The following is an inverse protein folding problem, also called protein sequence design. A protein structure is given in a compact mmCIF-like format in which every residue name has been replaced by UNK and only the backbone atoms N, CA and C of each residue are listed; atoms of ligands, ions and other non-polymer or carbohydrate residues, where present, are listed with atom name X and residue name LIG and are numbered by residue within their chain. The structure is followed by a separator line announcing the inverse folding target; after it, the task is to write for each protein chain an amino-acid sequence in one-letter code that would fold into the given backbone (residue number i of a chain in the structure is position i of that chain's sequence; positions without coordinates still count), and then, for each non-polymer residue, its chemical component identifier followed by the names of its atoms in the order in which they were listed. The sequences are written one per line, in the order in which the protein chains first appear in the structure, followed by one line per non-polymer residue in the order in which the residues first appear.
data_IF_507543641027
#
_entry.id   IF_507543641027
#
_cell.length_a   1.000
_cell.length_b   1.000
_cell.length_c   1.000
_cell.angle_alpha   90.00
_cell.angle_beta   90.00
_cell.angle_gamma   90.00
#
_symmetry.space_group_name_H-M   'P 1'
#
loop_
_entity.id
_entity.type
_entity.pdbx_description
1 polymer ?
#
# COMPACT_ATOMS: atom_id res chain seq x y z
N UNK A 1 27.11 -10.93 -30.23
CA UNK A 1 26.05 -9.69 -29.73
C UNK A 1 26.93 -9.21 -28.60
N UNK A 2 28.07 -8.29 -28.38
CA UNK A 2 28.76 -7.95 -27.48
C UNK A 2 27.79 -6.56 -26.95
N UNK A 3 26.58 -6.54 -26.04
CA UNK A 3 26.27 -5.38 -25.24
C UNK A 3 26.66 -4.77 -24.12
N UNK A 4 27.09 -3.50 -24.52
CA UNK A 4 27.41 -2.37 -23.23
C UNK A 4 25.87 -2.26 -22.50
N UNK A 5 25.88 -3.33 -21.54
CA UNK A 5 24.39 -3.02 -20.74
C UNK A 5 25.70 -2.20 -19.33
N UNK A 6 25.08 -1.14 -18.90
CA UNK A 6 25.55 -0.17 -18.11
C UNK A 6 25.62 -1.04 -16.99
N UNK A 7 26.86 -1.61 -15.90
CA UNK A 7 26.93 -2.99 -14.77
C UNK A 7 26.70 -2.09 -13.65
N UNK A 8 25.33 -1.65 -13.61
CA UNK A 8 25.03 -0.82 -12.25
C UNK A 8 24.21 -2.32 -11.45
N UNK A 9 24.03 -1.84 -9.82
CA UNK A 9 23.58 -2.91 -8.83
C UNK A 9 22.73 -3.77 -9.03
N UNK A 10 21.48 -3.06 -9.75
CA UNK A 10 20.30 -3.40 -10.35
C UNK A 10 20.73 -4.67 -11.12
N UNK A 11 21.60 -4.40 -12.49
CA UNK A 11 22.16 -5.34 -13.39
C UNK A 11 22.75 -6.38 -12.94
N UNK A 12 23.53 -6.01 -12.19
CA UNK A 12 24.39 -7.38 -11.06
C UNK A 12 23.34 -8.42 -10.70
N UNK A 13 22.70 -7.49 -10.10
CA UNK A 13 21.59 -8.67 -8.95
C UNK A 13 21.01 -9.05 -9.89
N UNK A 14 20.06 -8.71 -10.97
CA UNK A 14 19.54 -9.88 -11.81
C UNK A 14 20.28 -10.87 -12.39
N UNK A 15 21.43 -10.85 -12.92
CA UNK A 15 22.61 -11.56 -13.79
C UNK A 15 22.69 -12.45 -12.46
N UNK A 16 22.98 -12.22 -11.47
CA UNK A 16 23.56 -13.21 -10.13
C UNK A 16 22.26 -13.92 -9.53
N UNK A 17 21.13 -13.39 -10.22
CA UNK A 17 19.93 -14.51 -9.51
C UNK A 17 19.57 -15.33 -10.95
N UNK A 18 20.19 -15.38 -12.11
CA UNK A 18 19.71 -15.76 -13.38
C UNK A 18 19.85 -17.72 -13.13
N UNK A 19 21.24 -18.54 -11.79
CA UNK A 19 20.78 -19.31 -12.48
C UNK A 19 20.09 -20.04 -11.17
N UNK A 20 19.36 -19.19 -9.98
CA UNK A 20 18.66 -19.86 -9.37
C UNK A 20 17.26 -19.55 -10.07
N UNK A 21 16.87 -19.14 -10.56
CA UNK A 21 15.51 -19.02 -11.41
C UNK A 21 15.59 -20.08 -12.33
N UNK A 22 16.84 -20.50 -13.01
CA UNK A 22 16.87 -21.49 -13.88
C UNK A 22 16.78 -23.21 -13.29
N UNK A 23 17.02 -22.94 -12.06
CA UNK A 23 16.91 -24.00 -11.06
C UNK A 23 16.21 -24.59 -10.64
N UNK A 24 14.95 -23.03 -10.59
CA UNK A 24 13.21 -23.51 -10.22
C UNK A 24 13.65 -22.88 -8.69
N UNK A 25 14.59 -22.69 -7.70
CA UNK A 25 14.75 -22.63 -6.91
C UNK A 25 13.98 -20.74 -6.32
N UNK A 26 14.14 -19.74 -7.23
CA UNK A 26 13.65 -18.74 -7.22
C UNK A 26 12.61 -18.77 -8.26
N UNK A 27 11.43 -18.13 -7.82
CA UNK A 27 10.55 -17.37 -8.88
C UNK A 27 9.99 -16.13 -8.99
N UNK A 28 10.31 -15.57 -7.65
CA UNK A 28 9.93 -13.93 -7.22
C UNK A 28 11.76 -13.32 -7.48
N UNK A 29 11.60 -12.05 -8.52
CA UNK A 29 13.11 -10.75 -7.99
C UNK A 29 12.25 -9.86 -7.69
N UNK A 30 12.57 -9.32 -6.89
CA UNK A 30 12.52 -8.13 -5.73
C UNK A 30 12.95 -6.51 -6.01
N UNK A 31 12.72 -5.62 -6.71
CA UNK A 31 13.75 -4.22 -6.58
C UNK A 31 12.96 -3.37 -5.80
N UNK A 32 13.40 -3.00 -4.82
CA UNK A 32 13.13 -1.55 -4.15
C UNK A 32 14.23 -0.89 -3.93
N UNK A 33 13.37 0.17 -4.44
CA UNK A 33 14.81 1.61 -4.20
C UNK A 33 13.94 2.69 -4.45
N UNK A 34 14.93 4.05 -4.30
CA UNK A 34 14.80 5.29 -4.50
C UNK A 34 14.57 5.61 -5.95
N UNK A 35 14.00 6.77 -5.91
CA UNK A 35 13.94 7.33 -7.44
C UNK A 35 15.26 7.44 -8.19
N UNK A 36 15.46 7.07 -9.82
CA UNK A 36 16.26 6.98 -10.51
C UNK A 36 17.72 6.23 -10.13
N UNK A 37 17.31 5.03 -9.42
CA UNK A 37 17.70 3.63 -8.83
C UNK A 37 18.27 2.80 -10.39
N UNK A 38 17.80 3.23 -11.33
CA UNK A 38 18.17 2.79 -12.53
C UNK A 38 17.53 0.92 -11.94
N UNK A 39 16.11 0.99 -11.67
CA UNK A 39 15.63 -0.38 -11.91
C UNK A 39 15.01 -0.98 -12.66
N UNK A 40 14.11 0.07 -13.48
CA UNK A 40 13.21 0.20 -14.57
C UNK A 40 14.41 -0.48 -16.03
N UNK A 41 15.37 0.09 -16.05
CA UNK A 41 16.50 0.31 -17.15
C UNK A 41 16.89 -1.03 -17.31
N UNK A 42 17.13 -1.42 -16.01
CA UNK A 42 18.26 -2.69 -15.23
C UNK A 42 17.36 -4.10 -15.80
N UNK A 43 15.72 -3.85 -15.47
CA UNK A 43 14.91 -4.63 -15.89
C UNK A 43 14.30 -5.11 -17.07
N UNK A 44 14.47 -3.96 -17.61
CA UNK A 44 14.10 -4.29 -19.39
C UNK A 44 15.28 -4.75 -19.83
N UNK A 45 16.57 -4.58 -20.16
CA UNK A 45 17.51 -5.31 -20.45
C UNK A 45 17.71 -6.65 -20.42
N UNK A 46 17.21 -6.83 -18.65
CA UNK A 46 17.14 -8.30 -18.63
C UNK A 46 16.03 -8.82 -19.32
N UNK A 47 15.05 -8.13 -19.28
CA UNK A 47 13.82 -9.25 -20.06
C UNK A 47 14.15 -8.81 -21.38
N UNK A 48 15.07 -8.52 -22.19
CA UNK A 48 15.32 -8.15 -23.75
C UNK A 48 16.72 -9.60 -23.84
N UNK A 49 17.51 -9.06 -22.93
CA UNK A 49 17.89 -10.44 -22.83
C UNK A 49 18.23 -12.15 -23.03
N UNK A 50 16.41 -12.52 -21.89
CA UNK A 50 15.78 -13.40 -21.92
C UNK A 50 14.90 -13.75 -23.01
N UNK A 51 14.27 -12.96 -23.98
CA UNK A 51 13.98 -12.71 -25.19
C UNK A 51 14.69 -13.34 -26.09
N UNK A 52 16.00 -12.76 -25.98
CA UNK A 52 16.92 -13.11 -27.24
C UNK A 52 17.38 -14.62 -26.90
N UNK A 53 17.71 -14.57 -25.86
CA UNK A 53 18.09 -15.99 -25.97
C UNK A 53 17.53 -17.40 -24.63
N UNK A 54 16.23 -17.56 -24.98
CA UNK A 54 15.67 -18.02 -23.88
C UNK A 54 15.98 -19.43 -23.64
N UNK A 55 16.79 -20.30 -24.18
CA UNK A 55 17.68 -21.69 -23.67
C UNK A 55 18.44 -20.81 -22.20
N UNK A 56 18.13 -19.67 -21.78
CA UNK A 56 18.86 -19.45 -20.61
C UNK A 56 17.46 -19.69 -19.73
N UNK A 57 16.73 -19.89 -19.97
CA UNK A 57 15.31 -20.48 -18.94
C UNK A 57 15.27 -21.91 -19.38
N UNK A 58 15.76 -22.98 -20.53
CA UNK A 58 15.47 -24.24 -21.21
C UNK A 58 14.46 -23.94 -21.83
N UNK A 59 13.93 -22.86 -22.16
CA UNK A 59 12.93 -22.75 -23.72
C UNK A 59 13.26 -22.28 -24.62
N UNK A 60 12.28 -22.61 -25.53
CA UNK A 60 13.16 -22.00 -27.08
C UNK A 60 12.48 -20.89 -27.12
N UNK A 61 11.38 -20.56 -26.77
CA UNK A 61 10.46 -18.88 -26.62
C UNK A 61 10.21 -18.39 -25.47
N UNK A 62 9.96 -17.67 -25.06
CA UNK A 62 8.99 -16.98 -23.62
C UNK A 62 8.30 -15.94 -24.07
N UNK A 63 6.96 -16.14 -23.19
CA UNK A 63 6.06 -15.01 -23.23
C UNK A 63 6.38 -14.08 -22.22
N UNK A 64 6.77 -12.72 -22.19
CA UNK A 64 7.10 -12.13 -21.27
C UNK A 64 5.71 -11.05 -21.10
N UNK A 65 5.01 -10.74 -19.93
CA UNK A 65 4.31 -9.84 -20.08
C UNK A 65 4.54 -8.88 -18.81
N UNK A 66 4.52 -7.47 -19.09
CA UNK A 66 4.55 -6.19 -18.28
C UNK A 66 3.90 -5.41 -17.89
N UNK A 67 3.35 -5.27 -16.61
CA UNK A 67 2.18 -4.66 -15.77
C UNK A 67 2.29 -3.46 -15.53
N UNK A 68 1.83 -2.76 -15.95
CA UNK A 68 1.25 -1.22 -14.50
C UNK A 68 0.07 -1.16 -14.37
N UNK A 69 -0.20 -0.50 -13.30
CA UNK A 69 -1.43 -0.15 -13.18
C UNK A 69 -2.63 0.24 -14.52
N UNK A 70 -2.42 0.85 -15.29
CA UNK A 70 -3.44 1.62 -16.35
C UNK A 70 -2.29 1.57 -17.63
N UNK A 71 -3.41 1.55 -18.79
CA UNK A 71 -2.63 0.96 -20.18
C UNK A 71 -2.04 2.24 -20.67
N UNK A 72 -2.83 3.06 -20.06
CA UNK A 72 -2.24 4.82 -20.54
C UNK A 72 -1.13 5.16 -20.28
N UNK A 73 -0.80 4.90 -18.53
CA UNK A 73 0.55 5.24 -17.83
C UNK A 73 1.69 3.97 -18.44
N UNK A 74 1.52 3.05 -19.01
CA UNK A 74 2.13 1.97 -19.00
C UNK A 74 3.23 2.39 -21.14
N UNK A 75 2.06 3.11 -21.74
CA UNK A 75 2.46 3.39 -22.53
C UNK A 75 3.69 4.63 -22.71
N UNK A 76 3.01 5.71 -22.26
CA UNK A 76 4.19 6.59 -21.79
C UNK A 76 5.30 6.58 -20.71
N UNK A 77 5.33 5.71 -20.46
CA UNK A 77 6.75 5.13 -19.43
C UNK A 77 7.36 3.73 -20.02
N UNK A 78 7.00 2.72 -19.27
CA UNK A 78 8.05 1.51 -19.77
C UNK A 78 8.17 0.83 -21.04
N UNK A 79 6.68 1.39 -22.49
CA UNK A 79 7.30 1.01 -23.15
C UNK A 79 7.96 2.18 -23.80
N UNK A 80 8.00 3.31 -23.51
CA UNK A 80 8.86 4.10 -23.94
C UNK A 80 10.23 4.42 -23.89
N UNK A 81 10.83 3.24 -22.36
CA UNK A 81 12.05 3.28 -22.38
C UNK A 81 12.31 2.19 -23.13
N UNK A 82 11.26 1.17 -23.22
CA UNK A 82 11.73 -0.24 -23.52
C UNK A 82 12.15 -0.35 -25.30
N UNK A 83 10.81 1.14 -26.18
CA UNK A 83 11.29 1.40 -27.34
C UNK A 83 13.21 2.24 -27.15
N UNK A 84 13.17 3.31 -26.77
CA UNK A 84 14.22 3.73 -26.51
C UNK A 84 15.80 3.18 -26.30
N UNK A 85 15.63 2.04 -25.41
CA UNK A 85 16.57 1.05 -25.38
C UNK A 85 16.89 0.17 -26.35
N UNK A 86 15.89 -0.55 -27.21
CA UNK A 86 15.96 -1.10 -28.11
C UNK A 86 16.39 -0.62 -29.58
N UNK A 87 16.00 0.71 -29.66
CA UNK A 87 16.39 1.76 -31.10
C UNK A 87 17.72 2.25 -30.50
N UNK A 88 18.19 2.41 -29.85
CA UNK A 88 19.17 3.89 -29.14
C UNK A 88 20.69 2.98 -28.39
N UNK A 89 20.42 2.02 -27.69
CA UNK A 89 21.14 1.68 -26.61
C UNK A 89 21.70 0.23 -26.49
N UNK A 90 21.20 -0.74 -27.56
CA UNK A 90 21.20 -1.66 -28.24
C UNK A 90 21.73 -1.78 -29.78
N UNK A 91 22.97 -1.40 -29.76
CA UNK A 91 23.05 -1.48 -31.83
C UNK A 91 24.51 -2.89 -32.12
N UNK A 92 24.48 -3.26 -33.53
CA UNK A 92 25.33 -3.97 -33.39
C UNK A 92 26.02 -3.80 -35.27
N UNK A 93 26.88 -3.79 -35.55
CA UNK A 93 28.00 -3.54 -36.41
C UNK A 93 27.72 -5.00 -37.34
N UNK A 94 27.40 -4.91 -38.92
CA UNK A 94 27.48 -5.74 -39.78
C UNK A 94 27.61 -4.95 -40.89
N UNK A 95 29.01 -5.61 -41.74
CA UNK A 95 29.61 -4.74 -42.98
C UNK A 95 29.78 -3.27 -42.70
N UNK A 96 30.20 -2.81 -41.61
CA UNK A 96 30.96 -1.64 -41.27
C UNK A 96 29.44 -0.44 -41.08
N UNK A 97 28.20 -1.03 -41.37
CA UNK A 97 27.05 -0.48 -41.09
C UNK A 97 26.64 -0.91 -39.56
N UNK A 98 25.94 0.35 -38.73
CA UNK A 98 25.51 -0.03 -37.35
C UNK A 98 23.79 -0.40 -37.42
N UNK A 99 23.46 -1.18 -36.91
CA UNK A 99 22.13 -1.42 -37.03
C UNK A 99 21.29 -1.35 -35.42
N UNK A 100 20.24 -0.87 -35.24
CA UNK A 100 19.83 -0.78 -33.93
C UNK A 100 19.05 -2.76 -33.40
N UNK A 101 18.79 -2.77 -32.33
CA UNK A 101 18.11 -3.90 -32.15
C UNK A 101 16.73 -4.20 -32.50
N UNK A 102 16.51 -2.77 -32.31
CA UNK A 102 14.84 -3.18 -32.80
C UNK A 102 14.67 -2.91 -34.52
N UNK A 103 15.24 -2.91 -35.26
CA UNK A 103 14.99 -2.85 -36.75
C UNK A 103 15.54 -4.60 -36.57
N UNK A 104 16.71 -4.97 -36.13
CA UNK A 104 16.97 -6.45 -36.87
C UNK A 104 16.41 -7.55 -35.78
N UNK A 105 15.79 -7.64 -35.03
CA UNK A 105 15.77 -8.67 -34.02
C UNK A 105 13.80 -8.92 -33.66
N UNK A 106 12.80 -8.33 -34.77
CA UNK A 106 11.85 -8.77 -34.96
C UNK A 106 10.84 -7.34 -35.03
N UNK A 107 9.48 -7.07 -34.68
CA UNK A 107 8.40 -7.11 -35.48
C UNK A 107 7.81 -6.05 -33.85
N UNK A 108 7.37 -4.69 -34.29
CA UNK A 108 7.06 -3.71 -33.01
C UNK A 108 5.28 -3.86 -33.66
N UNK A 109 4.45 -4.14 -32.65
CA UNK A 109 3.28 -3.88 -32.79
C UNK A 109 2.33 -3.04 -32.35
N UNK A 110 2.00 -2.04 -32.80
CA UNK A 110 1.67 -0.73 -32.14
C UNK A 110 0.22 -1.07 -31.49
N UNK A 111 -0.74 -2.25 -31.77
CA UNK A 111 -1.95 -2.02 -31.47
C UNK A 111 -1.88 -2.48 -30.12
N UNK A 112 -1.09 -3.97 -30.02
CA UNK A 112 -0.93 -4.47 -28.81
C UNK A 112 -0.03 -4.61 -27.76
N UNK A 113 1.09 -3.52 -28.33
CA UNK A 113 1.95 -3.18 -27.68
C UNK A 113 2.98 -4.03 -26.85
N UNK A 114 3.21 -4.89 -28.15
CA UNK A 114 3.91 -5.83 -28.35
C UNK A 114 5.17 -5.65 -29.34
N UNK A 115 6.58 -6.28 -28.43
CA UNK A 115 7.91 -6.68 -29.61
C UNK A 115 7.74 -8.19 -29.87
N UNK A 116 7.47 -9.04 -31.01
CA UNK A 116 7.62 -10.09 -31.08
C UNK A 116 8.91 -10.44 -31.84
N UNK A 117 9.77 -11.12 -31.16
CA UNK A 117 11.30 -11.68 -31.88
C UNK A 117 11.33 -12.90 -33.05
N UNK A 118 12.08 -12.78 -33.80
CA UNK A 118 12.44 -13.55 -34.85
C UNK A 118 12.27 -14.89 -34.11
N UNK A 119 13.10 -15.26 -33.01
CA UNK A 119 12.92 -16.72 -32.40
C UNK A 119 11.47 -17.26 -31.70
N UNK A 120 10.20 -15.93 -32.05
CA UNK A 120 9.23 -16.99 -31.96
C UNK A 120 9.03 -15.94 -29.94
N UNK A 121 9.76 -15.60 -29.21
CA UNK A 121 9.82 -14.82 -27.81
C UNK A 121 9.05 -13.66 -28.28
N UNK A 122 8.09 -13.13 -27.15
CA UNK A 122 7.49 -11.83 -27.21
C UNK A 122 7.58 -11.56 -25.67
N UNK A 123 7.38 -9.93 -26.05
CA UNK A 123 7.59 -8.56 -24.96
C UNK A 123 6.05 -8.15 -25.51
N UNK A 124 5.02 -7.78 -24.23
CA UNK A 124 3.91 -7.49 -24.29
C UNK A 124 4.18 -6.60 -23.06
N UNK A 125 3.19 -5.18 -23.24
CA UNK A 125 3.03 -4.07 -22.29
C UNK A 125 1.42 -3.97 -22.13
N UNK A 126 1.05 -3.98 -20.93
CA UNK A 126 -0.64 -4.13 -20.40
C UNK A 126 -0.73 -3.32 -18.89
N UNK A 127 -1.93 -3.19 -19.12
CA UNK A 127 -2.63 -2.66 -18.05
C UNK A 127 -3.04 -3.46 -17.09
N UNK A 128 -3.06 -3.84 -15.68
CA UNK A 128 -3.61 -4.38 -14.61
C UNK A 128 -5.27 -4.26 -14.51
N UNK A 129 -5.34 -3.03 -14.51
CA UNK A 129 -6.55 -2.08 -14.18
C UNK A 129 -8.26 -2.41 -14.94
N UNK A 130 -8.19 -3.92 -15.50
CA UNK A 130 -9.30 -4.81 -16.23
C UNK A 130 -8.57 -6.42 -15.97
N UNK A 131 -9.55 -6.99 -15.05
CA UNK A 131 -9.77 -8.54 -15.15
C UNK A 131 -10.05 -9.39 -16.28
N UNK A 132 -10.04 -8.89 -17.35
CA UNK A 132 -10.17 -9.12 -18.84
C UNK A 132 -9.10 -9.01 -19.69
N UNK A 133 -8.28 -8.21 -19.17
CA UNK A 133 -7.16 -8.03 -19.98
C UNK A 133 -5.92 -9.26 -19.10
N UNK A 134 -5.98 -9.25 -17.90
CA UNK A 134 -5.17 -10.20 -16.87
C UNK A 134 -5.57 -11.53 -17.10
N UNK A 135 -6.78 -11.81 -17.83
CA UNK A 135 -7.37 -13.39 -17.44
C UNK A 135 -7.12 -13.98 -19.12
N UNK A 136 -6.79 -13.62 -20.25
CA UNK A 136 -6.23 -14.15 -21.42
C UNK A 136 -5.30 -15.28 -21.35
N UNK A 137 -4.07 -15.10 -21.55
CA UNK A 137 -3.18 -16.36 -21.92
C UNK A 137 -2.32 -16.54 -20.66
N UNK A 138 -1.40 -17.79 -20.06
CA UNK A 138 -0.34 -17.93 -19.60
C UNK A 138 1.20 -17.24 -20.30
N UNK A 139 1.52 -16.56 -19.19
CA UNK A 139 3.33 -16.09 -19.48
C UNK A 139 3.78 -17.03 -19.18
N UNK A 140 5.24 -16.65 -19.45
CA UNK A 140 6.30 -17.44 -18.74
C UNK A 140 7.16 -16.58 -17.69
N UNK A 141 7.24 -14.93 -18.13
CA UNK A 141 7.23 -14.08 -17.09
C UNK A 141 6.76 -12.71 -17.01
N UNK A 142 6.32 -12.68 -15.65
CA UNK A 142 5.58 -11.42 -15.18
C UNK A 142 6.36 -10.21 -14.62
N UNK A 143 6.49 -8.95 -15.29
CA UNK A 143 6.94 -7.91 -14.71
C UNK A 143 6.01 -6.75 -14.35
N UNK A 144 5.76 -6.69 -12.68
CA UNK A 144 4.72 -5.69 -12.18
C UNK A 144 5.57 -4.66 -11.96
N UNK A 145 5.42 -3.29 -12.85
CA UNK A 145 6.48 -2.24 -12.57
C UNK A 145 5.56 -1.26 -11.46
N UNK A 146 5.91 -0.42 -10.55
CA UNK A 146 5.14 0.30 -9.89
C UNK A 146 4.68 -0.26 -8.99
N UNK A 147 5.07 -1.32 -8.26
CA UNK A 147 3.86 -3.19 -7.82
C UNK A 147 3.09 -1.73 -6.61
N UNK A 148 3.71 -1.06 -6.21
CA UNK A 148 2.68 -0.05 -5.32
C UNK A 148 1.08 0.62 -6.21
N UNK A 149 0.97 0.63 -6.93
CA UNK A 149 0.24 0.46 -7.89
C UNK A 149 -0.74 -0.12 -8.17
N UNK A 150 -0.28 -1.48 -8.19
CA UNK A 150 -0.80 -2.78 -8.26
C UNK A 150 -1.70 -3.03 -6.78
N UNK A 151 -3.27 -3.80 -7.40
CA UNK A 151 -4.10 -4.45 -6.86
C UNK A 151 -3.48 -5.52 -6.13
N UNK A 152 -4.15 -6.02 -5.12
CA UNK A 152 -3.67 -7.74 -4.78
C UNK A 152 -4.60 -8.73 -5.35
N UNK A 153 -5.71 -8.18 -5.78
CA UNK A 153 -6.53 -9.20 -7.03
C UNK A 153 -5.58 -8.98 -8.44
N UNK A 154 -5.05 -8.19 -8.84
CA UNK A 154 -4.53 -7.72 -10.20
C UNK A 154 -3.05 -8.93 -10.05
N UNK A 155 -2.27 -8.56 -8.51
CA UNK A 155 -1.13 -9.23 -8.24
C UNK A 155 -1.75 -11.21 -8.27
N UNK A 156 -2.39 -11.73 -7.67
CA UNK A 156 -2.89 -12.74 -7.68
C UNK A 156 -3.54 -13.71 -8.81
N UNK A 157 -3.91 -12.54 -9.77
CA UNK A 157 -4.22 -12.77 -11.05
C UNK A 157 -3.04 -13.12 -12.05
N UNK A 158 -2.54 -12.05 -11.78
CA UNK A 158 -0.63 -12.39 -12.65
C UNK A 158 0.09 -13.68 -12.26
N UNK A 159 0.09 -13.67 -10.87
CA UNK A 159 0.98 -14.79 -10.13
C UNK A 159 0.58 -16.13 -10.85
N UNK A 160 -1.00 -16.30 -10.43
CA UNK A 160 -1.70 -17.43 -11.19
C UNK A 160 -1.47 -18.24 -12.75
N UNK A 161 -1.30 -16.87 -13.20
CA UNK A 161 -0.36 -17.32 -14.92
C UNK A 161 0.87 -17.32 -15.45
N UNK A 162 1.72 -17.11 -14.17
CA UNK A 162 3.17 -16.90 -14.48
C UNK A 162 3.81 -18.16 -14.05
N UNK A 163 4.30 -18.91 -15.25
CA UNK A 163 4.92 -20.12 -15.40
C UNK A 163 6.29 -20.26 -14.46
N UNK A 164 7.39 -19.10 -15.39
CA UNK A 164 8.45 -18.82 -14.86
C UNK A 164 9.03 -18.04 -13.83
N UNK A 165 8.76 -16.85 -14.04
CA UNK A 165 9.47 -15.92 -12.78
C UNK A 165 8.19 -14.74 -12.87
N UNK A 166 8.52 -13.90 -11.64
CA UNK A 166 7.29 -12.72 -11.18
C UNK A 166 8.44 -11.77 -10.55
N UNK A 167 8.74 -10.50 -11.27
CA UNK A 167 9.71 -9.37 -11.03
C UNK A 167 8.91 -8.28 -10.28
N UNK A 168 9.03 -7.71 -8.96
CA UNK A 168 8.61 -6.32 -8.83
C UNK A 168 9.82 -5.72 -9.07
N UNK A 169 8.96 -3.98 -9.16
CA UNK A 169 9.75 -3.23 -8.53
C UNK A 169 8.82 -1.85 -8.25
N UNK A 170 9.77 -1.01 -7.26
CA UNK A 170 8.69 0.25 -6.62
C UNK A 170 9.47 0.60 -5.81
N UNK A 171 9.39 1.81 -5.64
CA UNK A 171 9.70 3.44 -4.37
C UNK A 171 8.83 2.82 -3.69
N UNK A 172 9.09 3.16 -2.40
CA UNK A 172 8.45 2.78 -1.36
C UNK A 172 7.73 3.67 -0.38
N UNK A 173 6.73 4.02 -1.43
CA UNK A 173 5.76 5.33 -0.95
C UNK A 173 4.75 5.09 -0.07
N UNK A 174 4.25 4.10 0.35
CA UNK A 174 2.91 3.72 1.06
C UNK A 174 4.38 2.47 2.04
N UNK A 175 3.15 2.45 3.56
CA UNK A 175 3.86 1.58 4.53
C UNK A 175 3.36 0.65 4.69
N UNK A 176 2.00 0.20 4.13
CA UNK A 176 1.86 -1.14 4.07
C UNK A 176 1.36 -1.60 2.62
N UNK A 177 1.42 -2.45 2.21
CA UNK A 177 1.27 -3.71 1.08
C UNK A 177 1.68 -4.68 0.76
N UNK A 178 1.10 -5.39 -0.15
CA UNK A 178 1.35 -6.96 -0.66
C UNK A 178 2.90 -6.92 -0.71
N UNK A 179 3.48 -6.29 -1.39
CA UNK A 179 4.84 -6.07 -2.03
C UNK A 179 5.59 -6.24 -0.81
N UNK A 180 5.69 -5.89 0.19
CA UNK A 180 5.99 -5.65 1.99
C UNK A 180 5.85 -6.96 2.49
N UNK A 181 4.46 -7.86 2.43
CA UNK A 181 4.20 -9.25 2.70
C UNK A 181 5.19 -10.24 2.20
N UNK A 182 5.50 -9.73 1.22
CA UNK A 182 6.36 -10.87 0.21
C UNK A 182 7.96 -10.91 0.71
N UNK A 183 8.20 -9.37 1.38
CA UNK A 183 9.50 -9.72 1.70
C UNK A 183 9.53 -10.89 3.44
N UNK A 184 8.53 -10.94 3.78
CA UNK A 184 8.58 -11.32 5.10
C UNK A 184 8.51 -12.96 5.01
N UNK A 185 8.38 -13.80 4.14
CA UNK A 185 8.57 -14.23 3.37
C UNK A 185 9.82 -15.58 3.41
N UNK A 186 9.97 -16.41 4.25
CA UNK A 186 11.57 -17.16 4.62
C UNK A 186 12.06 -18.09 3.73
N UNK A 187 10.99 -18.94 2.80
CA UNK A 187 10.75 -20.04 2.04
C UNK A 187 12.06 -20.20 0.07
N UNK A 188 13.04 -19.22 0.94
CA UNK A 188 13.84 -19.21 -0.05
C UNK A 188 13.49 -18.80 -1.45
N UNK A 189 11.81 -18.33 -1.75
CA UNK A 189 11.61 -18.89 -3.25
C UNK A 189 12.27 -17.09 -3.86
N UNK A 190 12.09 -15.97 -3.22
CA UNK A 190 12.52 -15.01 -3.41
C UNK A 190 13.60 -14.43 -3.52
N UNK A 191 14.14 -13.40 -4.20
CA UNK A 191 15.52 -12.55 -4.24
C UNK A 191 15.26 -11.33 -4.12
N UNK A 192 15.67 -10.05 -2.67
CA UNK A 192 15.53 -8.80 -2.67
C UNK A 192 17.04 -7.77 -2.63
N UNK A 193 16.65 -6.70 -3.88
CA UNK A 193 17.51 -5.83 -4.02
C UNK A 193 17.07 -4.31 -3.58
N UNK A 194 17.65 -3.84 -3.15
CA UNK A 194 17.47 -2.34 -2.60
C UNK A 194 18.56 -1.37 -2.98
N UNK A 195 18.09 -0.67 -3.75
CA UNK A 195 18.73 0.27 -4.92
C UNK A 195 18.54 1.80 -4.37
N UNK A 196 19.91 2.89 -4.40
CA UNK A 196 19.06 4.19 -4.52
C UNK A 196 20.15 4.89 -5.77
N UNK A 197 19.67 6.29 -5.48
CA UNK A 197 20.17 7.09 -7.00
C UNK A 197 21.91 6.84 -6.83
N UNK A 198 22.51 6.87 -5.93
CA UNK A 198 24.00 6.67 -5.93
C UNK A 198 24.66 5.47 -6.25
N UNK A 199 23.17 3.96 -6.43
CA UNK A 199 23.51 2.88 -7.22
C UNK A 199 23.69 3.19 -8.63
N UNK A 200 22.92 4.06 -8.82
CA UNK A 200 22.79 4.30 -10.64
C UNK A 200 24.28 4.70 -11.22
N UNK A 201 25.19 4.00 -10.84
CA UNK A 201 26.50 4.52 -11.01
C UNK A 201 27.44 3.03 -12.00
N UNK A 202 27.86 3.08 -12.83
CA UNK A 202 28.70 2.30 -13.19
C UNK A 202 29.89 1.57 -12.30
N UNK A 203 29.53 0.55 -12.07
CA UNK A 203 30.50 -0.56 -10.98
C UNK A 203 32.07 -0.75 -11.11
N UNK A 204 32.03 -0.36 -12.64
CA UNK A 204 33.92 -0.96 -12.59
C UNK A 204 34.25 0.89 -12.45
N UNK A 205 34.47 1.61 -13.02
CA UNK A 205 34.42 3.17 -12.92
C UNK A 205 34.36 4.11 -12.11
N UNK A 206 32.86 3.49 -11.37
CA UNK A 206 32.14 4.55 -10.35
C UNK A 206 31.47 5.88 -10.72
N UNK A 207 31.66 6.12 -12.00
CA UNK A 207 30.74 6.76 -12.76
C UNK A 207 29.32 6.76 -12.75
N UNK A 208 28.92 7.90 -12.14
CA UNK A 208 27.50 8.05 -11.87
C UNK A 208 26.85 8.37 -13.21
N UNK A 209 25.47 7.47 -14.02
CA UNK A 209 24.82 7.81 -14.72
C UNK A 209 23.92 8.87 -14.71
N UNK A 210 23.72 9.62 -13.59
CA UNK A 210 23.04 10.30 -13.85
C UNK A 210 23.55 12.00 -13.93
N UNK A 211 22.79 12.73 -14.85
CA UNK A 211 22.92 14.15 -14.74
C UNK A 211 22.77 14.94 -13.45
N UNK A 212 24.36 16.00 -13.07
CA UNK A 212 24.35 16.57 -11.67
C UNK A 212 22.78 17.47 -11.22
N UNK A 213 21.82 17.68 -12.25
CA UNK A 213 20.85 18.53 -11.89
C UNK A 213 19.77 17.29 -11.26
N UNK A 214 19.57 16.41 -11.67
CA UNK A 214 18.91 15.30 -11.48
C UNK A 214 19.47 15.68 -9.54
N UNK A 215 20.98 14.68 -9.56
CA UNK A 215 21.28 14.26 -8.14
C UNK A 215 21.07 15.55 -7.43
N UNK A 216 21.33 16.82 -7.67
CA UNK A 216 20.98 17.81 -6.84
C UNK A 216 19.45 18.05 -6.37
N UNK A 217 18.33 17.97 -7.26
CA UNK A 217 16.77 17.71 -7.24
C UNK A 217 16.92 16.86 -6.29
N UNK A 218 17.25 15.27 -5.64
CA UNK A 218 16.98 14.43 -4.66
C UNK A 218 17.57 14.91 -3.87
N UNK A 219 19.15 15.44 -3.60
CA UNK A 219 19.98 15.76 -2.74
C UNK A 219 19.50 17.16 -2.03
N UNK A 220 18.32 17.89 -2.90
CA UNK A 220 17.45 19.18 -1.80
C UNK A 220 16.80 19.02 -0.88
N UNK A 221 16.17 17.18 -1.12
CA UNK A 221 15.21 16.55 -0.02
C UNK A 221 15.51 16.55 1.16
N UNK A 222 16.83 16.33 1.23
CA UNK A 222 18.07 15.70 2.92
C UNK A 222 17.63 16.69 3.47
N UNK A 223 16.66 16.65 4.58
CA UNK A 223 16.45 17.10 6.25
C UNK A 223 17.86 17.22 7.07
N UNK A 224 18.84 16.67 6.91
CA UNK A 224 19.98 16.85 7.85
C UNK A 224 20.63 17.90 6.79
N UNK A 225 20.92 18.22 5.82
CA UNK A 225 21.81 19.54 5.38
C UNK A 225 20.82 21.04 5.38
N UNK A 226 21.48 21.61 6.47
CA UNK A 226 20.84 23.27 6.93
C UNK A 226 20.75 23.94 5.85
N UNK A 227 21.13 23.75 4.72
CA UNK A 227 20.69 24.89 3.48
C UNK A 227 20.03 24.55 2.67
N UNK A 228 19.21 22.79 2.66
CA UNK A 228 17.62 22.60 2.76
C UNK A 228 16.73 23.28 3.40
N UNK A 229 17.13 23.19 4.68
CA UNK A 229 15.98 23.74 6.08
C UNK A 229 16.07 25.16 5.56
N UNK A 230 17.20 26.08 5.31
CA UNK A 230 17.07 27.20 5.04
C UNK A 230 16.49 27.91 3.91
N UNK A 231 16.30 27.15 2.62
CA UNK A 231 16.20 26.66 1.41
C UNK A 231 14.46 26.51 1.55
N UNK A 232 14.16 26.02 2.71
CA UNK A 232 12.81 25.24 1.96
C UNK A 232 12.70 24.16 1.40
N UNK A 233 13.29 23.66 0.93
CA UNK A 233 13.28 22.10 -0.38
C UNK A 233 13.49 20.84 0.59
N UNK A 234 13.75 20.91 2.05
CA UNK A 234 13.89 19.76 2.77
C UNK A 234 12.32 19.34 2.81
N UNK A 235 12.29 17.84 2.58
CA UNK A 235 11.32 17.04 2.52
C UNK A 235 11.58 16.08 2.89
N UNK A 236 11.66 15.60 4.45
CA UNK A 236 11.73 13.98 4.93
C UNK A 236 11.15 12.66 4.49
N UNK A 237 10.02 12.80 3.89
CA UNK A 237 8.92 11.57 3.08
C UNK A 237 9.63 11.80 1.60
N UNK A 238 10.06 12.56 1.06
CA UNK A 238 10.74 12.51 -0.39
C UNK A 238 12.19 12.19 0.20
N UNK A 239 12.82 12.70 0.55
CA UNK A 239 14.16 12.20 1.42
C UNK A 239 14.15 10.94 1.29
N UNK A 240 13.30 10.27 2.43
CA UNK A 240 13.28 8.75 2.72
C UNK A 240 12.96 7.65 1.58
N UNK A 241 11.68 8.42 1.05
CA UNK A 241 11.48 7.29 -0.45
C UNK A 241 12.38 7.73 -1.54
N UNK A 242 12.29 9.04 -2.51
CA UNK A 242 13.04 9.42 -3.43
C UNK A 242 14.87 9.44 -3.37
N UNK A 243 15.09 9.96 -2.24
CA UNK A 243 16.47 9.63 -1.96
C UNK A 243 16.97 8.83 -1.42
N UNK A 244 16.70 7.87 -0.10
CA UNK A 244 17.14 6.72 0.22
C UNK A 244 16.75 5.37 0.10
N UNK A 245 15.17 5.43 -1.14
CA UNK A 245 14.34 3.94 -1.11
C UNK A 245 13.81 3.70 -0.04
N UNK A 246 14.05 4.23 1.49
CA UNK A 246 13.27 3.40 2.72
C UNK A 246 11.70 4.02 2.56
N UNK A 247 10.74 3.31 3.21
CA UNK A 247 9.60 3.30 3.28
C UNK A 247 9.22 4.68 4.24
N UNK A 248 8.88 5.77 4.09
CA UNK A 248 8.77 6.90 4.18
C UNK A 248 7.48 7.22 5.02
N UNK A 249 7.19 7.57 6.30
CA UNK A 249 6.12 8.16 6.68
C UNK A 249 5.28 9.14 5.65
N UNK A 250 4.02 8.82 5.24
CA UNK A 250 3.37 10.01 4.55
C UNK A 250 3.14 11.21 5.39
N UNK A 251 4.06 12.24 4.53
CA UNK A 251 3.27 13.59 5.18
C UNK A 251 1.74 13.70 4.98
N UNK A 252 1.32 14.80 6.51
CA UNK A 252 -0.06 15.12 5.87
C UNK A 252 -0.56 13.75 6.65
N UNK A 253 -0.55 13.01 7.08
CA UNK A 253 -0.85 11.94 7.86
C UNK A 253 -1.86 12.28 8.77
N UNK A 254 -3.22 12.07 8.99
CA UNK A 254 -4.16 12.77 10.08
C UNK A 254 -4.08 11.97 11.31
N UNK A 255 -3.43 10.83 11.27
CA UNK A 255 -3.34 9.79 12.34
C UNK A 255 -1.72 9.26 12.52
N UNK A 256 -0.74 10.31 12.45
CA UNK A 256 0.86 9.96 12.47
C UNK A 256 1.10 8.71 14.32
N UNK A 257 1.48 7.94 14.12
CA UNK A 257 2.03 6.50 14.75
C UNK A 257 2.25 7.43 16.60
N UNK A 258 2.75 8.81 16.58
CA UNK A 258 1.91 9.38 17.80
C UNK A 258 1.06 9.19 18.63
N UNK A 259 -0.16 8.74 17.81
CA UNK A 259 -1.67 8.87 18.35
C UNK A 259 -2.08 7.44 18.68
N UNK A 260 -1.20 6.82 17.58
CA UNK A 260 -1.75 4.78 17.85
C UNK A 260 -0.99 4.00 17.53
N UNK A 261 -0.62 2.47 18.23
CA UNK A 261 -0.12 1.70 17.78
C UNK A 261 -0.91 0.15 18.14
N UNK A 262 -0.16 -0.45 17.49
CA UNK A 262 -0.76 -2.12 17.26
C UNK A 262 -0.81 -2.90 18.59
N UNK A 263 -1.48 -3.80 18.82
CA UNK A 263 -1.31 -4.63 19.99
C UNK A 263 -1.58 -5.73 19.85
N UNK A 264 -1.46 -6.55 20.19
CA UNK A 264 -1.52 -8.51 20.11
C UNK A 264 -3.40 -8.27 20.35
N UNK A 265 -3.54 -9.13 20.13
CA UNK A 265 -5.45 -9.87 20.33
C UNK A 265 -5.65 -9.83 21.56
N UNK A 266 -5.01 -10.54 22.21
CA UNK A 266 -5.02 -10.89 23.68
C UNK A 266 -4.77 -9.88 24.96
N UNK A 267 -4.89 -8.75 24.26
CA UNK A 267 -4.71 -7.55 24.82
C UNK A 267 -5.69 -6.22 24.54
N UNK A 268 -6.91 -6.92 23.75
CA UNK A 268 -8.14 -6.49 24.03
C UNK A 268 -8.94 -6.79 24.79
N UNK A 269 -9.40 -5.32 25.52
CA UNK A 269 -9.68 -5.72 27.30
C UNK A 269 -10.94 -5.95 27.21
N UNK A 270 -11.26 -6.54 27.76
CA UNK A 270 -12.58 -7.45 28.25
C UNK A 270 -13.97 -6.21 28.25
N UNK A 271 -15.27 -6.93 27.89
CA UNK A 271 -16.29 -5.45 27.77
C UNK A 271 -15.91 -5.09 29.26
N UNK A 272 -16.46 -5.86 30.14
CA UNK A 272 -17.08 -5.99 31.44
C UNK A 272 -16.07 -4.77 32.32
N UNK A 273 -14.73 -4.52 31.76
CA UNK A 273 -13.82 -3.57 32.98
C UNK A 273 -13.64 -2.79 31.77
N UNK A 274 -13.94 -1.96 30.64
CA UNK A 274 -14.53 -0.91 30.17
C UNK A 274 -15.55 0.19 30.33
N UNK A 275 -15.14 1.13 30.33
CA UNK A 275 -15.65 2.33 30.75
C UNK A 275 -16.84 2.37 29.92
N UNK A 276 -16.56 2.28 28.66
CA UNK A 276 -17.60 2.46 27.69
C UNK A 276 -16.91 1.50 26.43
N UNK A 277 -18.46 0.63 25.66
CA UNK A 277 -18.00 -0.11 25.03
C UNK A 277 -18.98 -0.03 23.80
N UNK A 278 -18.73 -0.29 22.54
CA UNK A 278 -19.85 -0.63 21.58
C UNK A 278 -19.37 -0.46 20.03
N UNK A 279 -20.04 -0.41 19.26
CA UNK A 279 -19.51 -0.85 17.67
C UNK A 279 -20.03 0.84 16.38
N UNK A 280 -19.03 0.69 15.98
CA UNK A 280 -18.62 1.46 14.86
C UNK A 280 -19.38 0.83 13.52
N UNK A 281 -19.87 1.46 12.69
CA UNK A 281 -20.47 0.76 11.23
C UNK A 281 -20.77 2.20 10.32
N UNK A 282 -19.48 2.08 9.17
CA UNK A 282 -19.74 2.66 7.48
C UNK A 282 -20.57 1.44 6.67
N UNK A 283 -21.11 2.08 5.98
CA UNK A 283 -22.10 1.34 5.00
C UNK A 283 -21.39 1.08 3.86
N UNK A 284 -20.18 0.46 2.97
CA UNK A 284 -20.08 0.88 1.72
C UNK A 284 -21.26 -0.22 0.96
N UNK A 285 -20.97 -0.56 -0.36
CA UNK A 285 -21.54 -1.30 -1.36
C UNK A 285 -20.74 -2.00 -2.45
N UNK A 286 -20.26 -1.06 -3.70
CA UNK A 286 -19.85 -2.13 -4.60
C UNK A 286 -18.11 -1.41 -4.83
N UNK A 287 -18.26 -0.57 -4.52
CA UNK A 287 -16.81 -0.10 -4.66
C UNK A 287 -16.35 0.17 -3.62
N UNK A 288 -17.00 0.43 -2.13
CA UNK A 288 -16.48 1.22 -1.24
C UNK A 288 -17.18 -0.45 -0.44
N UNK A 289 -16.05 -0.75 1.06
CA UNK A 289 -15.81 -1.38 1.49
C UNK A 289 -17.29 -1.16 2.62
N UNK A 290 -18.16 -1.62 3.78
CA UNK A 290 -18.67 -1.73 4.67
C UNK A 290 -17.91 -2.15 5.50
N UNK A 291 -17.83 -1.35 6.54
CA UNK A 291 -16.55 -1.59 7.57
C UNK A 291 -17.30 -1.90 8.78
N UNK A 292 -16.95 -2.49 9.89
CA UNK A 292 -17.61 -2.69 11.37
C UNK A 292 -16.84 -3.05 12.16
N UNK A 293 -16.72 -2.27 13.21
CA UNK A 293 -15.27 -1.94 14.25
C UNK A 293 -16.27 -2.65 16.04
N UNK A 294 -15.74 -3.06 16.87
CA UNK A 294 -15.64 -2.96 18.08
C UNK A 294 -14.74 -1.94 18.59
N UNK A 295 -15.17 -1.29 19.33
CA UNK A 295 -14.65 -0.10 20.01
C UNK A 295 -14.95 -0.34 21.51
N UNK A 296 -13.93 0.29 21.93
CA UNK A 296 -13.73 -0.30 24.18
C UNK A 296 -12.99 0.76 23.96
N UNK A 297 -13.12 1.89 25.28
CA UNK A 297 -12.88 2.66 25.66
C UNK A 297 -12.40 1.87 27.35
N UNK A 298 -10.92 1.46 27.65
CA UNK A 298 -10.52 1.34 28.72
C UNK A 298 -9.07 2.53 29.51
N UNK A 299 -9.23 2.53 30.88
CA UNK A 299 -7.93 3.44 31.09
C UNK A 299 -6.95 4.24 30.30
N UNK A 300 -8.52 5.45 29.65
CA UNK A 300 -8.18 6.40 29.13
C UNK A 300 -7.43 6.38 27.81
N UNK A 301 -7.44 5.04 27.29
CA UNK A 301 -7.14 4.78 25.80
C UNK A 301 -8.66 3.99 25.02
N UNK A 302 -8.26 4.04 23.47
CA UNK A 302 -9.46 3.42 22.85
C UNK A 302 -8.73 2.58 22.22
N UNK A 303 -9.19 1.17 22.19
CA UNK A 303 -9.15 -0.07 21.61
C UNK A 303 -10.04 -0.75 20.63
N UNK A 304 -10.08 -0.79 19.42
CA UNK A 304 -10.55 -0.73 18.14
C UNK A 304 -9.94 -2.51 17.73
N UNK A 305 -10.93 -2.72 17.28
CA UNK A 305 -10.71 -4.43 16.54
C UNK A 305 -11.79 -4.53 15.21
N UNK A 306 -10.72 -4.54 14.25
CA UNK A 306 -11.95 -5.24 12.90
C UNK A 306 -12.90 -5.95 13.08
N UNK A 307 -13.98 -6.12 12.90
CA UNK A 307 -15.57 -7.06 12.75
C UNK A 307 -15.54 -7.49 10.73
N UNK A 308 -16.07 -6.18 10.48
CA UNK A 308 -16.66 -6.68 9.24
C UNK A 308 -15.60 -5.80 8.26
N UNK A 309 -14.75 -5.93 7.18
CA UNK A 309 -14.67 -4.63 6.28
C UNK A 309 -14.52 -5.79 4.85
N UNK A 310 -15.68 -5.56 4.44
CA UNK A 310 -16.17 -6.26 2.53
C UNK A 310 -16.84 -5.42 1.84
N UNK A 311 -16.38 -5.58 0.55
CA UNK A 311 -17.10 -5.20 -0.22
C UNK A 311 -18.40 -6.10 -0.71
N UNK A 312 -19.22 -5.41 -1.55
CA UNK A 312 -20.74 -5.86 -2.27
C UNK A 312 -21.59 -6.56 -1.23
N UNK A 313 -21.38 -6.02 0.64
CA UNK A 313 -22.48 -6.51 1.17
C UNK A 313 -24.05 -5.46 0.94
N UNK A 314 -24.83 -6.51 0.90
CA UNK A 314 -26.25 -6.00 0.88
C UNK A 314 -26.70 -5.91 2.59
N UNK A 315 -27.80 -5.16 2.65
CA UNK A 315 -27.45 -4.93 4.15
C UNK A 315 -28.76 -6.31 5.14
N UNK A 316 -29.99 -6.87 4.26
CA UNK A 316 -30.30 -7.82 4.32
C UNK A 316 -30.35 -9.35 4.09
N UNK A 317 -30.50 -9.78 4.65
CA UNK A 317 -30.33 -11.50 4.14
C UNK A 317 -31.12 -11.97 2.77
N UNK A 318 -30.49 -12.58 1.83
CA UNK A 318 -31.35 -12.67 0.32
C UNK A 318 -31.89 -13.61 0.57
N UNK A 319 -33.34 -13.90 0.75
CA UNK A 319 -34.17 -15.63 0.80
C UNK A 319 -33.95 -15.94 -0.19
N UNK A 320 -33.92 -15.52 -1.64
CA UNK A 320 -34.14 -15.92 -3.08
C UNK A 320 -32.66 -16.94 -3.14
N UNK A 321 -31.53 -16.33 -2.96
CA UNK A 321 -29.86 -16.78 -2.71
C UNK A 321 -28.96 -16.31 -1.70
N UNK A 322 -29.33 -17.16 -0.95
CA UNK A 322 -28.20 -17.16 0.71
C UNK A 322 -26.66 -17.09 0.39
N UNK A 323 -26.30 -17.51 -0.92
CA UNK A 323 -24.77 -17.21 -1.12
C UNK A 323 -24.42 -15.69 -1.42
N UNK A 324 -25.47 -15.01 -1.69
CA UNK A 324 -25.62 -13.36 -1.61
C UNK A 324 -24.75 -12.45 0.20
N UNK A 325 -23.67 -12.02 0.15
CA UNK A 325 -23.24 -11.86 1.36
C UNK A 325 -23.70 -10.85 1.84
N UNK A 326 -24.10 -10.86 3.14
CA UNK A 326 -24.97 -9.61 3.79
C UNK A 326 -24.60 -9.05 5.41
N UNK A 327 -24.68 -7.66 5.76
CA UNK A 327 -24.38 -7.38 7.08
C UNK A 327 -25.11 -8.11 7.85
N UNK A 328 -26.50 -8.19 8.21
CA UNK A 328 -26.96 -9.51 8.58
C UNK A 328 -26.31 -10.32 9.01
N UNK A 329 -26.13 -11.27 7.89
CA UNK A 329 -25.28 -12.49 8.20
C UNK A 329 -24.25 -13.00 8.77
N UNK A 330 -23.51 -11.49 8.60
CA UNK A 330 -22.01 -11.23 9.84
C UNK A 330 -22.15 -10.78 10.72
N UNK A 331 -23.58 -10.15 11.11
CA UNK A 331 -23.78 -9.76 12.23
C UNK A 331 -23.94 -10.82 13.07
N UNK A 332 -24.98 -12.19 12.30
CA UNK A 332 -25.33 -12.88 13.19
C UNK A 332 -24.63 -13.87 13.62
N UNK A 333 -23.53 -13.86 12.29
CA UNK A 333 -22.14 -14.87 12.58
C UNK A 333 -21.18 -14.40 14.04
N UNK A 334 -21.07 -13.43 14.25
CA UNK A 334 -20.72 -12.93 15.58
C UNK A 334 -21.42 -12.85 16.89
N UNK A 335 -22.90 -12.61 16.55
CA UNK A 335 -23.45 -13.43 17.82
C UNK A 335 -23.61 -14.87 17.85
N UNK A 336 -23.78 -15.43 16.89
CA UNK A 336 -23.42 -17.20 17.06
C UNK A 336 -22.02 -17.52 17.57
N UNK A 337 -21.77 -18.10 15.92
CA UNK A 337 -20.65 -19.04 16.33
C UNK A 337 -19.23 -17.82 16.91
N UNK A 338 -19.13 -16.86 16.72
CA UNK A 338 -18.31 -15.66 16.95
C UNK A 338 -18.62 -15.24 18.54
N UNK A 339 -19.72 -15.70 19.14
CA UNK A 339 -19.50 -15.16 20.88
C UNK A 339 -18.62 -15.02 21.72
N UNK A 340 -17.86 -16.24 22.14
CA UNK A 340 -16.94 -16.46 22.53
C UNK A 340 -16.06 -15.67 22.48
N UNK A 341 -15.22 -15.65 20.77
CA UNK A 341 -13.70 -14.99 20.69
C UNK A 341 -14.26 -13.47 21.10
N UNK A 342 -15.57 -12.89 20.48
CA UNK A 342 -15.69 -11.81 20.36
C UNK A 342 -16.23 -11.11 20.83
N UNK A 343 -17.09 -11.68 22.13
CA UNK A 343 -18.19 -11.40 23.17
C UNK A 343 -18.89 -10.13 22.61
N UNK A 344 -19.86 -10.54 21.09
CA UNK A 344 -20.53 -9.71 20.34
C UNK A 344 -22.23 -9.84 20.97
N UNK A 345 -22.85 -8.94 21.22
CA UNK A 345 -24.27 -8.84 21.24
C UNK A 345 -25.09 -7.43 20.75
N UNK A 346 -25.78 -7.92 20.09
CA UNK A 346 -27.16 -7.47 19.35
C UNK A 346 -27.34 -5.84 20.53
N UNK A 347 -27.92 -6.34 21.74
CA UNK A 347 -27.99 -5.17 22.14
C UNK A 347 -27.62 -4.15 22.49
N UNK A 348 -25.81 -4.39 22.32
CA UNK A 348 -24.62 -3.22 22.39
C UNK A 348 -25.03 -2.41 21.20
N UNK A 349 -25.01 -0.89 21.77
CA UNK A 349 -24.99 0.01 21.03
C UNK A 349 -23.74 -0.12 19.78
N UNK A 350 -24.80 0.29 18.41
CA UNK A 350 -23.93 -0.09 16.90
C UNK A 350 -24.49 1.33 16.20
N UNK A 351 -23.12 2.22 16.42
CA UNK A 351 -23.24 3.69 15.60
C UNK A 351 -23.52 3.52 13.85
N UNK A 352 -24.28 3.98 13.53
CA UNK A 352 -23.81 3.70 12.03
C UNK A 352 -24.13 4.76 11.19
N UNK A 353 -23.96 5.08 9.35
CA UNK A 353 -23.15 6.32 9.24
C UNK A 353 -25.28 6.62 8.89
N UNK A 354 -25.59 7.76 9.31
CA UNK A 354 -26.59 8.30 9.28
C UNK A 354 -27.07 8.85 7.43
N UNK A 355 -26.31 8.50 6.53
CA UNK A 355 -26.72 9.05 5.53
C UNK A 355 -27.26 7.59 5.11
N UNK A 356 -27.67 6.47 5.20
CA UNK A 356 -28.79 5.00 4.88
C UNK A 356 -29.56 5.61 6.17
N UNK A 357 -30.83 5.99 6.38
CA UNK A 357 -31.62 5.21 7.61
C UNK A 357 -32.55 4.37 7.01
N UNK A 358 -32.67 3.96 5.69
CA UNK A 358 -32.95 2.71 5.37
C UNK A 358 -32.65 1.65 5.87
N UNK A 359 -30.95 1.33 6.11
CA UNK A 359 -29.94 0.56 6.36
C UNK A 359 -30.15 0.48 7.86
N UNK A 360 -30.36 1.14 8.53
CA UNK A 360 -30.24 1.62 10.23
C UNK A 360 -31.72 0.85 10.63
N UNK A 361 -32.91 1.45 9.68
CA UNK A 361 -33.94 1.16 10.00
C UNK A 361 -34.09 -0.43 9.88
N UNK A 362 -33.65 -1.36 9.03
CA UNK A 362 -33.80 -3.04 8.71
C UNK A 362 -32.89 -3.10 10.21
N UNK A 363 -31.54 -2.74 10.08
CA UNK A 363 -30.93 -3.44 11.51
C UNK A 363 -31.98 -3.35 12.68
N UNK A 364 -32.59 -2.08 13.03
CA UNK A 364 -33.36 -2.24 14.15
C UNK A 364 -34.44 -3.46 14.04
N UNK A 365 -35.18 -3.41 13.17
CA UNK A 365 -36.41 -4.35 12.72
C UNK A 365 -36.05 -5.81 12.69
N UNK A 366 -34.75 -6.29 12.58
CA UNK A 366 -34.28 -7.34 12.58
C UNK A 366 -33.29 -7.84 14.36
N UNK A 367 -33.99 -6.82 15.01
CA UNK A 367 -33.16 -6.48 16.55
C UNK A 367 -32.10 -6.63 16.89
N UNK A 368 -30.93 -5.20 16.29
CA UNK A 368 -29.63 -4.75 16.36
C UNK A 368 -30.38 -3.38 16.59
N UNK A 369 -29.67 -3.05 17.58
CA UNK A 369 -29.43 -1.71 18.50
C UNK A 369 -28.41 -0.72 17.98
N UNK A 370 -29.56 -0.52 16.29
CA UNK A 370 -28.54 0.28 15.67
C UNK A 370 -28.88 1.45 15.68
N UNK A 371 -28.26 2.90 15.95
CA UNK A 371 -28.30 4.04 15.95
C UNK A 371 -27.57 4.87 15.26
N UNK A 372 -27.95 6.06 14.15
CA UNK A 372 -27.31 6.91 13.60
C UNK A 372 -26.34 7.68 14.07
N UNK A 373 -25.38 7.96 13.39
CA UNK A 373 -24.16 8.56 14.11
C UNK A 373 -24.53 10.70 14.13
N UNK A 374 -24.40 11.20 14.67
CA UNK A 374 -24.67 12.57 14.78
C UNK A 374 -23.57 13.11 13.64
N UNK A 375 -24.12 13.32 12.39
CA UNK A 375 -23.73 14.77 11.75
C UNK A 375 -24.17 15.82 11.54
N UNK A 376 -22.81 17.05 11.52
CA UNK A 376 -22.84 18.11 11.31
C UNK A 376 -22.03 18.72 10.28
N UNK A 377 -22.45 20.09 10.19
CA UNK A 377 -20.82 20.65 9.53
C UNK A 377 -19.75 20.69 10.91
N UNK A 378 -18.35 20.85 9.92
CA UNK A 378 -17.11 20.40 10.69
C UNK A 378 -17.31 19.24 11.60
N UNK A 379 -17.90 18.39 11.45
CA UNK A 379 -18.33 16.58 11.93
C UNK A 379 -16.98 16.38 11.94
N UNK A 380 -15.95 15.97 10.68
CA UNK A 380 -15.44 15.42 10.01
C UNK A 380 -13.63 15.74 11.33
N UNK A 381 -13.68 17.05 10.74
CA UNK A 381 -12.17 17.79 12.05
C UNK A 381 -12.72 17.92 13.65
N UNK A 382 -13.80 18.10 13.90
CA UNK A 382 -13.87 17.38 15.42
C UNK A 382 -13.58 16.12 15.67
N UNK A 383 -14.43 14.87 15.17
CA UNK A 383 -14.45 13.69 15.38
C UNK A 383 -12.64 13.49 15.00
N UNK A 384 -12.19 13.19 14.34
CA UNK A 384 -10.62 13.31 14.03
C UNK A 384 -9.68 14.31 15.77
N UNK A 385 -10.13 15.25 15.83
CA UNK A 385 -9.55 15.70 17.08
C UNK A 385 -9.63 15.07 18.39
N UNK A 386 -11.18 14.83 18.50
CA UNK A 386 -11.64 13.82 19.87
C UNK A 386 -10.99 12.61 19.74
N UNK A 387 -10.66 12.03 18.38
CA UNK A 387 -9.74 10.16 18.06
C UNK A 387 -8.14 11.12 18.66
N UNK A 388 -8.20 11.94 17.97
CA UNK A 388 -6.64 12.50 18.61
C UNK A 388 -6.18 12.76 20.09
N UNK A 389 -7.38 12.85 21.02
CA UNK A 389 -7.06 13.72 22.31
C UNK A 389 -6.68 12.05 23.05
N UNK A 390 -6.75 10.98 23.08
CA UNK A 390 -6.49 9.21 22.83
C UNK A 390 -5.88 8.88 21.99
N UNK A 391 -4.88 8.17 23.18
CA UNK A 391 -4.60 6.91 22.61
C UNK A 391 -5.03 5.73 22.12
N UNK A 392 -4.51 5.59 20.82
CA UNK A 392 -5.33 4.47 20.03
C UNK A 392 -4.92 3.55 19.64
N UNK A 393 -5.33 1.89 20.19
CA UNK A 393 -4.63 0.63 20.05
C UNK A 393 -5.27 0.19 19.33
N UNK A 394 -5.13 -0.62 18.41
CA UNK A 394 -5.26 -1.35 16.74
C UNK A 394 -4.80 -2.83 17.56
N UNK A 395 -5.89 -4.20 17.18
CA UNK A 395 -5.99 -5.42 17.32
C UNK A 395 -5.20 -5.80 16.00
N UNK A 396 -3.62 -6.45 16.46
CA UNK A 396 -2.46 -7.22 14.89
C UNK A 396 -3.36 -7.71 13.71
N UNK A 397 -4.60 -8.17 14.39
CA UNK A 397 -5.77 -8.87 13.23
C UNK A 397 -6.54 -7.71 12.32
N UNK A 398 -6.91 -6.61 13.07
CA UNK A 398 -7.35 -5.39 12.29
C UNK A 398 -6.13 -4.81 11.35
N UNK A 399 -6.16 -5.51 10.30
CA UNK A 399 -5.17 -5.06 9.05
C UNK A 399 -5.65 -4.05 8.36
N UNK A 400 -7.00 -4.05 8.21
CA UNK A 400 -7.44 -3.43 6.98
C UNK A 400 -7.53 -1.91 8.02
N UNK A 401 -7.54 -1.55 8.84
CA UNK A 401 -7.95 -0.46 10.11
C UNK A 401 -6.39 0.10 10.24
N UNK A 402 -5.55 -0.83 10.02
CA UNK A 402 -3.77 -0.04 10.55
C UNK A 402 -3.76 0.36 9.33
N UNK A 403 -3.94 -0.01 8.20
CA UNK A 403 -3.68 0.25 6.54
C UNK A 403 -4.77 1.56 6.21
N UNK A 404 -5.79 1.78 6.98
CA UNK A 404 -6.52 3.17 6.87
C UNK A 404 -5.66 4.25 7.50
N UNK A 405 -5.14 3.82 9.10
CA UNK A 405 -4.43 4.52 9.48
C UNK A 405 -3.37 5.05 9.63
N UNK A 406 -2.59 4.27 8.28
CA UNK A 406 -1.25 4.49 8.01
C UNK A 406 -1.54 5.34 6.44
N UNK A 407 -2.49 5.09 5.82
CA UNK A 407 -2.90 6.07 4.92
C UNK A 407 -3.75 7.32 4.45
N UNK A 408 -4.62 7.12 5.82
CA UNK A 408 -5.22 8.23 5.88
C UNK A 408 -4.82 9.92 5.87
N UNK A 409 -4.62 10.59 4.93
CA UNK A 409 -4.16 11.96 4.69
C UNK A 409 -4.76 12.91 4.41
N UNK A 410 -4.47 14.31 4.35
CA UNK A 410 -5.26 15.42 4.60
C UNK A 410 -5.05 15.73 2.80
N UNK A 411 -5.87 16.41 2.20
CA UNK A 411 -5.68 16.92 0.61
C UNK A 411 -4.29 17.89 0.79
N UNK A 412 -3.80 17.78 -0.32
CA UNK A 412 -2.62 18.43 -0.76
C UNK A 412 -3.08 19.51 -1.22
N UNK A 413 -2.87 20.84 -0.84
CA UNK A 413 -2.83 21.99 -2.07
C UNK A 413 -1.56 22.06 -3.22
N UNK A 414 -2.05 23.16 -4.05
CA UNK A 414 -1.51 23.05 -5.27
C UNK A 414 0.13 23.91 -4.81
N UNK A 415 -0.14 24.68 -3.90
CA UNK A 415 1.38 24.98 -3.14
C UNK A 415 2.30 23.86 -2.75
N UNK A 416 1.56 23.10 -2.59
CA UNK A 416 2.55 22.34 -1.83
C UNK A 416 2.08 21.62 -0.07
N UNK A 417 1.31 22.95 0.44
CA UNK A 417 1.00 23.24 2.10
C UNK A 417 -0.34 21.80 2.31
N UNK A 418 -0.34 21.27 3.39
CA UNK A 418 -2.08 20.59 3.49
C UNK A 418 -3.00 21.35 3.68
N UNK A 419 -4.15 21.14 3.29
CA UNK A 419 -5.33 21.71 3.62
C UNK A 419 -5.73 21.19 5.39
N UNK A 420 -6.89 21.77 6.04
CA UNK A 420 -7.48 20.92 7.11
C UNK A 420 -8.60 19.84 6.65
N UNK A 421 -8.84 19.50 5.47
CA UNK A 421 -9.38 18.81 5.05
C UNK A 421 -8.70 17.09 4.99
N UNK A 422 -9.68 16.23 5.20
CA UNK A 422 -9.13 15.06 4.80
C UNK A 422 -9.24 14.48 3.51
N UNK A 423 -8.48 13.67 2.65
CA UNK A 423 -9.19 12.67 1.17
C UNK A 423 -10.20 11.70 1.68
N UNK A 424 -10.89 11.96 0.74
CA UNK A 424 -12.06 10.95 0.47
C UNK A 424 -11.70 9.56 0.33
N UNK A 425 -10.61 9.34 0.57
CA UNK A 425 -10.50 7.83 0.71
C UNK A 425 -9.24 6.98 2.18
N UNK A 426 -9.42 5.81 1.97
CA UNK A 426 -8.87 4.97 2.83
C UNK A 426 -9.52 5.83 4.64
N UNK A 427 -10.98 5.77 4.71
CA UNK A 427 -11.26 6.18 5.82
C UNK A 427 -12.38 5.37 6.22
N UNK A 428 -13.05 4.23 6.25
CA UNK A 428 -13.98 3.65 5.85
C UNK A 428 -14.00 3.08 7.30
N UNK A 429 -13.10 2.83 7.92
CA UNK A 429 -13.00 2.00 9.10
C UNK A 429 -12.67 3.30 9.98
N UNK A 430 -12.11 3.73 9.62
CA UNK A 430 -11.75 5.00 10.57
C UNK A 430 -13.33 5.81 10.93
N UNK A 431 -13.78 6.21 9.72
CA UNK A 431 -15.45 7.19 9.81
C UNK A 431 -16.30 6.25 10.71
N UNK A 432 -16.12 4.68 10.96
CA UNK A 432 -17.27 3.77 11.40
C UNK A 432 -16.26 3.99 13.35
N UNK A 433 -15.04 4.23 13.68
CA UNK A 433 -14.38 4.52 14.94
C UNK A 433 -15.01 6.07 15.13
N UNK A 434 -14.62 6.82 14.46
CA UNK A 434 -14.96 8.08 14.55
C UNK A 434 -16.52 8.38 14.64
N UNK A 435 -17.40 7.96 13.91
CA UNK A 435 -19.03 7.74 14.33
C UNK A 435 -19.28 7.21 15.93
N UNK A 436 -18.51 6.32 16.25
CA UNK A 436 -19.04 5.77 17.56
C UNK A 436 -18.12 6.42 18.97
N UNK A 437 -17.09 7.36 18.47
CA UNK A 437 -16.36 7.89 19.01
C UNK A 437 -17.08 9.48 19.86
N UNK A 438 -17.29 9.95 18.29
CA UNK A 438 -18.59 10.98 18.82
C UNK A 438 -19.37 10.81 19.19
N UNK A 439 -20.23 9.60 19.28
CA UNK A 439 -21.30 9.43 20.09
C UNK A 439 -21.05 8.98 21.85
N UNK A 440 -20.06 8.00 21.74
CA UNK A 440 -19.63 7.72 23.38
C UNK A 440 -18.87 8.69 24.40
N UNK A 441 -17.74 9.53 23.46
CA UNK A 441 -16.92 9.96 23.90
C UNK A 441 -17.09 11.41 24.50
N UNK A 442 -16.22 12.16 25.45
CA UNK A 442 -15.77 13.57 25.62
C UNK A 442 -15.09 13.80 25.44
N UNK A 443 -14.39 15.22 24.59
CA UNK A 443 -13.09 15.96 24.84
C UNK A 443 -12.16 15.48 26.27
N UNK A 444 -11.61 15.44 26.03
CA UNK A 444 -10.05 15.67 27.20
C UNK A 444 -9.96 16.89 27.38
N UNK A 445 -10.02 17.23 28.54
CA UNK A 445 -9.76 18.59 28.87
C UNK A 445 -7.86 18.21 29.29
N UNK A 446 -7.11 18.77 28.03
CA UNK A 446 -5.49 19.13 28.08
C UNK A 446 -5.37 19.79 29.24
N UNK A 447 -6.05 19.92 30.42
CA UNK A 447 -4.93 20.69 31.27
C UNK A 447 -3.55 20.40 31.26
N UNK A 448 -2.70 21.35 30.95
CA UNK A 448 -1.97 21.00 30.66
C UNK A 448 -0.19 20.77 31.83
N UNK A 449 -0.31 18.85 31.98
CA UNK A 449 0.69 18.46 32.97
C UNK A 449 2.13 19.10 33.08
N UNK A 450 1.93 20.62 33.09
CA UNK A 450 3.35 21.39 33.10
C UNK A 450 3.37 22.19 34.04
N UNK A 451 3.25 21.94 35.53
CA UNK A 451 3.25 22.64 36.60
C UNK A 451 3.66 21.78 37.60
N UNK A 452 5.13 21.92 38.25
CA UNK A 452 5.34 21.21 39.09
C UNK A 452 4.49 21.95 40.41
N UNK A 453 3.42 21.84 41.06
CA UNK A 453 3.05 21.73 42.04
C UNK A 453 3.63 21.34 43.67
N UNK A 454 4.52 22.23 44.20
CA UNK A 454 4.84 21.43 45.47
C UNK A 454 4.43 20.77 46.25
N UNK A 455 5.00 20.01 47.27
CA UNK A 455 3.54 19.20 47.94
C UNK A 455 3.14 20.07 48.90
N UNK A 456 1.52 19.93 48.90
CA UNK A 456 0.56 21.25 50.27
C UNK A 456 1.55 19.99 51.21
N UNK A 457 2.36 20.73 52.19
CA UNK A 457 2.45 20.39 53.81
C UNK A 457 0.73 20.35 54.32
N UNK A 458 0.62 19.47 54.86
CA UNK A 458 -0.66 19.06 55.81
C UNK A 458 -0.20 19.81 57.14
N UNK A 459 -1.10 21.12 56.93
CA UNK A 459 -1.01 21.03 58.80
C UNK A 459 -2.02 20.70 59.44
N UNK A 460 -1.34 19.88 60.69
CA UNK A 460 -2.06 19.64 61.53
C UNK A 460 -2.13 20.60 62.85
N UNK A 461 -3.81 20.88 62.61
CA UNK A 461 -4.06 21.68 63.73
C UNK A 461 -5.31 20.95 64.42
N UNK A 462 -4.27 20.02 65.19
CA UNK A 462 -5.53 19.17 66.53
C UNK A 462 -4.94 19.54 67.42
N UNK A 463 -4.83 20.56 68.57
CA UNK A 463 -4.51 20.33 69.97
C UNK A 463 -5.23 21.86 70.10
N UNK A 464 -5.74 21.68 71.60
CA UNK A 464 -6.48 22.54 72.49
C UNK A 464 -8.21 23.44 72.31
N UNK A 465 -8.67 22.55 72.76
CA UNK A 465 -9.78 23.06 74.03
C UNK A 465 -10.99 22.23 73.88
#
# INVERSE_FOLDING_TARGET
MDYKVQRNKNTAFLRESLPLVQSGKVDWLLLEGSSRSAKTWAIIFFLISLALDPSKLGKKSVLIRCFRQNATTTRGTIVADFLHIMKSEISYEEGGKAFSLFDSAGVWNKTTQSYAFKNGSIIEFSGSDSPQKIQGAKQDIAWLNEAMEITPDAKAQIEMRTTTLKIADWNPSLTKHWAFDLLEKTDGSMRYCHSTYKDNCDLDTGKTNLEPAIIRTIESYDPSKPENVAAGTADPFKWDVYGLGRRGAREGQVFPRIHWDVIDDSLFPDKTVCLRHGYGGDFGFSQDPTAFVDCRFHNDALYVRQLVYERGLIIGDNLEDPSIPSVQARLKWYEGEGQERFQFSRLTQQVWDSARPDSIAFLRAVGFNAVPCDKGKDSIAYGIALMKSYRIYICRSSQEIQGEFENYCYKKNPDGSFSDDPEDANNHAIDAIRYWVMKNLRPRNIIARNSPHPPRQRNNFYEAW
#
